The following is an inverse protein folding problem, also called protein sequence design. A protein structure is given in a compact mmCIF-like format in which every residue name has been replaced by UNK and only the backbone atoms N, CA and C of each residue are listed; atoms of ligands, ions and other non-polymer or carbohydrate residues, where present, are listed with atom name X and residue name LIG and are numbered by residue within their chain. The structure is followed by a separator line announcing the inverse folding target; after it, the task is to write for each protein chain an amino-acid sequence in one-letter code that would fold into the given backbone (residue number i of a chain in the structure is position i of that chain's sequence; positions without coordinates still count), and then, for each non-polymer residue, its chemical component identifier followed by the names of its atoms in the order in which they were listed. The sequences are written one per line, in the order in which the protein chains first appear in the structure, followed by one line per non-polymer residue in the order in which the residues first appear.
data_IF_838229948121
#
_entry.id   IF_838229948121
#
_cell.length_a   1.000
_cell.length_b   1.000
_cell.length_c   1.000
_cell.angle_alpha   90.00
_cell.angle_beta   90.00
_cell.angle_gamma   90.00
#
_symmetry.space_group_name_H-M   'P 1'
#
loop_
_entity.id
_entity.type
_entity.pdbx_description
1 polymer ?
#
# COMPACT_ATOMS: atom_id res chain seq x y z
N UNK A 1 4.13 -41.23 20.32
CA UNK A 1 3.71 -39.99 18.90
C UNK A 1 4.58 -38.74 18.95
N UNK A 2 5.49 -37.98 18.02
CA UNK A 2 5.46 -36.47 18.07
C UNK A 2 4.24 -36.01 17.54
N UNK A 3 3.53 -35.21 18.28
CA UNK A 3 2.24 -34.70 18.38
C UNK A 3 2.88 -33.67 16.96
N UNK A 4 2.44 -33.93 15.66
CA UNK A 4 2.87 -32.60 14.70
C UNK A 4 1.81 -31.35 14.99
N UNK A 5 2.52 -30.29 15.09
CA UNK A 5 1.77 -28.75 15.43
C UNK A 5 0.80 -28.53 13.50
N UNK A 6 0.28 -28.36 13.75
CA UNK A 6 -0.43 -27.41 12.86
C UNK A 6 -0.47 -25.76 12.63
N UNK A 7 0.23 -25.39 11.56
CA UNK A 7 0.36 -23.85 11.68
C UNK A 7 -0.66 -23.46 9.79
N UNK A 8 -1.45 -22.16 10.50
CA UNK A 8 -2.48 -21.77 10.17
C UNK A 8 -1.54 -20.32 9.52
N UNK A 9 -1.66 -19.93 8.22
CA UNK A 9 -1.02 -19.05 8.35
C UNK A 9 -2.03 -17.88 6.98
N UNK A 10 -2.67 -17.11 7.65
CA UNK A 10 -3.57 -15.82 7.36
C UNK A 10 -2.97 -14.66 6.60
N UNK A 11 -2.63 -14.82 5.32
CA UNK A 11 -2.53 -13.65 4.73
C UNK A 11 -3.61 -12.67 4.53
N UNK A 12 -3.50 -11.14 4.05
CA UNK A 12 -4.61 -10.24 3.98
C UNK A 12 -5.53 -10.11 5.05
N UNK A 13 -5.07 -10.40 6.13
CA UNK A 13 -6.27 -10.70 7.43
C UNK A 13 -6.81 -9.64 7.74
N UNK A 14 -6.30 -8.38 7.42
CA UNK A 14 -7.17 -7.10 7.55
C UNK A 14 -7.25 -6.41 6.30
N UNK A 15 -8.07 -5.45 6.28
CA UNK A 15 -8.12 -4.67 4.87
C UNK A 15 -9.14 -3.57 5.64
N UNK A 16 -8.89 -2.27 5.02
CA UNK A 16 -9.40 -0.67 5.38
C UNK A 16 -10.72 -1.16 4.79
N UNK A 17 -12.22 -0.50 5.78
CA UNK A 17 -13.09 -0.55 5.05
C UNK A 17 -14.35 -2.08 5.48
N UNK A 18 -13.01 -3.05 6.10
CA UNK A 18 -13.65 -4.14 6.57
C UNK A 18 -13.66 -4.28 8.09
N UNK A 19 -13.55 -3.58 8.73
CA UNK A 19 -13.11 -3.15 10.27
C UNK A 19 -13.81 -4.01 11.26
N UNK A 20 -15.29 -4.07 10.63
CA UNK A 20 -16.73 -4.30 11.73
C UNK A 20 -16.18 -6.45 11.66
N UNK A 21 -15.97 -7.01 10.40
CA UNK A 21 -15.69 -8.65 10.59
C UNK A 21 -14.42 -8.49 11.10
N UNK A 22 -13.47 -7.95 11.10
CA UNK A 22 -12.29 -8.57 12.16
C UNK A 22 -12.20 -8.46 13.38
N UNK A 23 -13.21 -7.80 14.21
CA UNK A 23 -12.96 -8.42 15.82
C UNK A 23 -13.80 -9.80 16.09
N UNK A 24 -14.39 -10.31 14.98
CA UNK A 24 -14.76 -11.57 14.78
C UNK A 24 -13.82 -12.88 14.51
N UNK A 25 -13.09 -12.44 13.48
CA UNK A 25 -12.10 -13.03 12.96
C UNK A 25 -10.50 -13.24 13.98
N UNK A 26 -10.38 -12.10 14.68
CA UNK A 26 -9.47 -12.28 16.06
C UNK A 26 -10.01 -12.99 17.31
N UNK A 27 -11.19 -12.94 17.48
CA UNK A 27 -12.05 -13.99 18.52
C UNK A 27 -11.53 -15.60 18.00
N UNK A 28 -12.07 -15.60 16.65
CA UNK A 28 -11.48 -17.31 15.97
C UNK A 28 -10.32 -17.49 16.20
N UNK A 29 -9.32 -16.72 15.89
CA UNK A 29 -7.89 -16.82 15.73
C UNK A 29 -7.33 -17.00 16.97
N UNK A 30 -7.90 -16.22 18.15
CA UNK A 30 -7.29 -15.96 19.62
C UNK A 30 -7.92 -17.93 20.34
N UNK A 31 -8.84 -18.43 19.51
CA UNK A 31 -9.92 -19.65 20.30
C UNK A 31 -8.92 -20.71 19.31
N UNK A 32 -8.65 -20.48 18.28
CA UNK A 32 -8.07 -21.62 17.27
C UNK A 32 -6.55 -21.79 18.01
N UNK A 33 -5.83 -20.68 18.21
CA UNK A 33 -4.35 -20.62 18.86
C UNK A 33 -4.03 -22.08 19.88
N UNK A 34 -3.24 -22.38 20.38
CA UNK A 34 -3.11 -22.98 21.25
C UNK A 34 -1.55 -23.98 20.94
N UNK A 35 -1.50 -24.94 21.60
CA UNK A 35 -0.49 -25.88 21.98
C UNK A 35 -0.26 -26.89 20.38
N UNK A 36 -1.25 -27.37 20.10
CA UNK A 36 -1.86 -28.25 18.96
C UNK A 36 -1.43 -27.40 17.57
N UNK A 37 -2.17 -26.12 17.46
CA UNK A 37 -1.95 -25.04 16.39
C UNK A 37 -1.60 -23.31 16.61
N UNK A 38 -0.77 -23.25 15.87
CA UNK A 38 -0.28 -22.23 15.59
C UNK A 38 -0.82 -20.91 14.33
N UNK A 39 -1.27 -20.52 15.10
CA UNK A 39 -1.56 -18.89 13.88
C UNK A 39 -0.86 -18.04 13.81
N UNK A 40 -0.78 -17.56 12.42
CA UNK A 40 0.20 -16.38 11.62
C UNK A 40 -0.85 -15.25 11.01
N UNK A 41 -0.98 -13.95 11.11
CA UNK A 41 -1.77 -13.65 10.30
C UNK A 41 -0.73 -12.21 9.73
N UNK A 42 -0.63 -11.80 8.26
CA UNK A 42 -0.52 -10.73 7.82
C UNK A 42 -1.17 -9.60 8.52
N UNK A 43 -1.22 -8.55 8.62
CA UNK A 43 -2.31 -7.29 8.94
C UNK A 43 -1.61 -5.77 8.62
N UNK A 44 -2.33 -5.19 8.26
CA UNK A 44 -2.19 -3.95 7.86
C UNK A 44 -1.94 -2.98 8.68
N UNK A 45 -0.81 -2.42 9.04
CA UNK A 45 -0.49 -1.39 10.35
C UNK A 45 -1.64 0.20 10.17
N UNK A 46 -2.20 0.31 11.13
CA UNK A 46 -2.97 1.48 10.97
C UNK A 46 -4.52 1.43 10.96
N UNK A 47 -4.69 0.47 9.52
CA UNK A 47 -6.22 0.13 9.60
C UNK A 47 -6.59 -1.33 9.99
N UNK A 48 -6.06 -2.24 10.80
CA UNK A 48 -6.63 -3.56 11.73
C UNK A 48 -7.34 -2.61 13.39
N UNK A 49 -8.53 -3.59 13.03
CA UNK A 49 -9.33 -3.55 14.09
C UNK A 49 -9.56 -5.00 15.17
N UNK A 50 -8.75 -5.14 16.32
CA UNK A 50 -8.97 -6.62 17.00
C UNK A 50 -10.27 -6.94 17.36
N UNK A 51 -10.75 -5.74 17.71
CA UNK A 51 -12.04 -6.06 18.24
C UNK A 51 -11.75 -6.02 20.16
N UNK A 52 -13.08 -6.29 21.03
CA UNK A 52 -12.82 -6.60 22.36
C UNK A 52 -12.34 -7.96 22.94
N UNK A 53 -12.33 -8.41 21.98
CA UNK A 53 -11.88 -10.19 22.75
C UNK A 53 -10.50 -10.68 22.17
N UNK A 54 -9.57 -9.43 21.89
CA UNK A 54 -8.41 -9.86 20.95
C UNK A 54 -7.84 -8.42 21.91
N UNK A 55 -6.90 -9.03 22.63
CA UNK A 55 -5.38 -7.68 23.19
C UNK A 55 -4.82 -8.53 21.85
N UNK A 56 -4.17 -7.44 21.44
CA UNK A 56 -2.66 -7.53 20.32
C UNK A 56 -1.69 -7.73 20.87
N UNK A 57 -1.47 -7.71 22.22
CA UNK A 57 -0.50 -7.16 23.19
C UNK A 57 -0.57 -8.67 24.12
N UNK A 58 -1.42 -9.03 24.77
CA UNK A 58 -0.93 -10.26 25.77
C UNK A 58 -1.59 -11.41 24.54
N UNK A 59 -2.64 -11.44 23.58
CA UNK A 59 -2.70 -12.88 22.72
C UNK A 59 -2.36 -12.89 21.46
N UNK A 60 -0.61 -12.25 21.12
CA UNK A 60 -0.05 -12.07 19.68
C UNK A 60 1.31 -11.07 20.06
N UNK A 61 2.20 -12.13 19.81
CA UNK A 61 3.75 -11.28 18.92
C UNK A 61 3.41 -10.67 18.40
N UNK A 62 3.58 -8.97 17.71
CA UNK A 62 3.56 -8.25 16.68
C UNK A 62 5.02 -8.15 15.87
N UNK A 63 5.47 -8.53 14.92
CA UNK A 63 6.29 -8.50 14.21
C UNK A 63 6.40 -7.51 13.20
N UNK A 64 6.84 -6.26 13.26
CA UNK A 64 6.77 -5.10 12.03
C UNK A 64 7.46 -5.72 11.18
N UNK A 65 7.17 -5.91 9.66
CA UNK A 65 7.95 -6.22 8.69
C UNK A 65 8.27 -5.08 7.64
N UNK A 66 7.98 -3.58 8.43
CA UNK A 66 7.78 -2.33 7.82
C UNK A 66 9.89 -2.37 7.32
N UNK A 67 10.06 -1.93 6.51
CA UNK A 67 11.51 -2.02 6.49
C UNK A 67 11.84 -0.09 6.62
N UNK A 68 12.61 0.26 7.30
CA UNK A 68 12.74 1.45 8.51
C UNK A 68 14.15 1.46 7.22
N UNK A 69 14.24 3.30 7.35
CA UNK A 69 15.32 3.31 6.29
C UNK A 69 16.45 3.91 6.99
N UNK A 70 15.60 3.68 9.12
CA UNK A 70 16.85 4.25 10.35
C UNK A 70 17.71 3.00 10.57
N UNK A 71 17.16 1.56 9.92
CA UNK A 71 18.26 0.34 10.39
C UNK A 71 18.99 0.46 9.62
N UNK A 72 20.34 -0.03 9.93
CA UNK A 72 21.50 0.25 9.45
C UNK A 72 21.34 -1.11 8.63
N UNK A 73 20.94 -2.16 7.94
CA UNK A 73 20.54 -3.11 7.29
C UNK A 73 19.73 -3.09 6.03
N UNK A 74 19.01 -1.72 6.02
CA UNK A 74 18.16 -0.87 5.18
C UNK A 74 18.58 -0.92 3.58
N UNK A 75 19.72 -0.69 3.23
CA UNK A 75 20.32 -0.43 1.64
C UNK A 75 20.76 -1.83 1.81
N UNK A 76 21.72 -2.65 2.73
CA UNK A 76 22.16 -3.62 2.26
C UNK A 76 20.79 -5.02 1.69
N UNK A 77 19.47 -4.96 1.91
CA UNK A 77 18.49 -5.34 1.90
C UNK A 77 18.03 -5.16 0.64
N UNK A 78 17.82 -3.99 -0.18
CA UNK A 78 17.73 -3.40 -1.24
C UNK A 78 18.61 -3.98 -2.32
N UNK A 79 20.10 -3.80 -2.25
CA UNK A 79 21.16 -4.60 -2.69
C UNK A 79 21.10 -5.83 -3.00
N UNK A 80 20.74 -7.22 -1.95
CA UNK A 80 20.83 -8.32 -1.58
C UNK A 80 19.12 -8.74 -3.19
N UNK A 81 18.65 -7.45 -3.13
CA UNK A 81 17.10 -8.11 -3.64
C UNK A 81 17.52 -7.85 -5.10
N UNK A 82 18.22 -6.83 -5.77
CA UNK A 82 18.50 -6.40 -6.72
C UNK A 82 19.56 -7.61 -7.17
N UNK A 83 20.42 -8.09 -6.17
CA UNK A 83 21.46 -9.14 -6.69
C UNK A 83 20.91 -10.43 -6.99
N UNK A 84 19.68 -10.69 -6.15
CA UNK A 84 18.80 -12.35 -6.20
C UNK A 84 18.08 -12.17 -7.31
N UNK A 85 17.74 -11.13 -7.67
CA UNK A 85 16.14 -11.08 -8.72
C UNK A 85 16.47 -10.06 -10.48
N UNK A 86 17.49 -9.48 -10.50
CA UNK A 86 17.93 -8.46 -11.15
C UNK A 86 19.27 -8.57 -11.91
N UNK A 87 19.61 -10.16 -11.89
CA UNK A 87 21.22 -10.24 -12.65
C UNK A 87 21.85 -9.10 -13.73
N UNK A 88 22.71 -8.67 -13.64
CA UNK A 88 23.58 -7.49 -14.44
C UNK A 88 22.79 -5.76 -14.11
N UNK A 89 21.71 -5.75 -13.25
CA UNK A 89 21.45 -4.31 -13.02
C UNK A 89 22.02 -3.50 -12.84
N UNK A 90 22.99 -3.90 -11.48
CA UNK A 90 23.79 -3.03 -10.66
C UNK A 90 24.55 -2.43 -12.09
N UNK A 91 25.10 -3.18 -13.11
CA UNK A 91 26.45 -2.82 -13.83
C UNK A 91 25.69 -1.99 -14.93
N UNK A 92 24.50 -1.27 -14.82
CA UNK A 92 23.71 -0.26 -15.89
C UNK A 92 23.59 1.06 -15.38
N UNK A 93 23.90 0.98 -13.69
CA UNK A 93 24.17 2.40 -13.18
C UNK A 93 25.04 3.12 -14.03
N UNK A 94 25.19 4.91 -13.80
CA UNK A 94 26.41 5.38 -14.34
C UNK A 94 27.30 5.70 -13.18
N UNK A 95 28.18 5.90 -13.25
CA UNK A 95 29.39 6.56 -12.28
C UNK A 95 28.88 7.40 -11.24
N UNK A 96 28.02 8.87 -12.33
CA UNK A 96 27.74 9.50 -11.29
C UNK A 96 26.77 8.96 -10.02
N UNK A 97 25.80 8.07 -10.16
CA UNK A 97 24.79 7.54 -9.21
C UNK A 97 25.42 6.40 -8.34
N UNK A 98 26.54 5.35 -9.15
CA UNK A 98 27.57 4.75 -8.67
C UNK A 98 28.64 5.63 -7.66
N UNK A 99 28.68 6.54 -7.00
CA UNK A 99 30.05 7.27 -6.55
C UNK A 99 30.10 6.99 -5.24
N UNK A 100 28.54 6.48 -5.00
CA UNK A 100 28.45 5.94 -3.29
C UNK A 100 27.53 4.75 -3.66
N UNK A 101 28.11 3.59 -3.56
CA UNK A 101 27.12 2.41 -3.69
C UNK A 101 25.75 2.04 -2.73
N UNK A 102 26.27 2.04 -1.68
CA UNK A 102 25.23 2.36 -0.88
C UNK A 102 23.90 3.12 -1.24
N UNK A 103 24.58 4.09 -1.42
CA UNK A 103 23.38 5.78 -1.58
C UNK A 103 22.39 5.10 -2.45
N UNK A 104 22.37 4.96 -3.72
CA UNK A 104 21.01 4.09 -4.70
C UNK A 104 20.88 2.96 -4.26
N UNK A 105 21.02 1.99 -3.67
CA UNK A 105 19.91 1.38 -2.58
C UNK A 105 19.01 2.01 -1.79
N UNK A 106 19.50 2.42 -0.96
CA UNK A 106 19.18 3.79 0.01
C UNK A 106 18.11 4.54 -0.60
N UNK A 107 18.50 5.18 -2.06
CA UNK A 107 17.50 5.95 -2.57
C UNK A 107 16.39 5.15 -3.38
N UNK A 108 16.15 4.34 -3.43
CA UNK A 108 15.62 3.54 -4.02
C UNK A 108 14.14 2.96 -2.77
N UNK A 109 15.10 2.19 -1.99
CA UNK A 109 14.22 1.80 -0.79
C UNK A 109 13.57 3.11 -0.46
N UNK A 110 13.90 4.42 -0.34
CA UNK A 110 13.00 5.23 0.27
C UNK A 110 12.00 5.05 -0.67
N UNK A 111 12.12 5.88 -1.69
CA UNK A 111 11.54 6.44 -2.84
C UNK A 111 9.98 5.02 -3.20
N UNK A 112 10.09 4.52 -2.45
CA UNK A 112 9.40 3.23 -1.86
C UNK A 112 8.71 2.63 -0.60
N UNK A 113 8.98 3.81 0.24
CA UNK A 113 9.20 3.56 1.63
C UNK A 113 9.50 2.37 2.30
N UNK A 114 10.65 1.80 1.91
CA UNK A 114 10.60 0.59 2.17
C UNK A 114 9.47 -0.91 1.18
N UNK A 115 8.70 -0.62 0.52
CA UNK A 115 7.80 -1.78 0.12
C UNK A 115 8.74 -2.34 -0.83
N UNK A 116 8.26 -3.51 -0.53
CA UNK A 116 8.85 -4.44 -1.53
C UNK A 116 8.38 -4.98 -2.42
N UNK A 117 6.74 -4.69 -3.34
CA UNK A 117 6.38 -4.80 -4.03
C UNK A 117 6.55 -3.48 -5.42
N UNK A 118 6.35 -2.60 -4.88
CA UNK A 118 6.96 -1.27 -5.50
C UNK A 118 8.41 -1.18 -5.91
N UNK A 119 9.26 -1.66 -4.84
CA UNK A 119 10.57 -1.92 -5.19
C UNK A 119 10.71 -2.57 -6.63
N UNK A 120 10.12 -3.59 -6.36
CA UNK A 120 10.27 -4.95 -7.57
C UNK A 120 9.36 -4.48 -9.39
N UNK A 121 8.51 -3.25 -8.64
CA UNK A 121 7.98 -2.88 -10.00
C UNK A 121 9.62 -1.65 -10.95
N UNK A 122 9.71 -0.74 -9.78
CA UNK A 122 11.02 -0.05 -9.68
C UNK A 122 12.44 -0.56 -10.68
N UNK A 123 12.38 -2.18 -10.05
CA UNK A 123 13.72 -2.90 -10.74
C UNK A 123 13.24 -3.19 -12.37
N UNK A 124 12.19 -3.31 -12.55
CA UNK A 124 11.31 -3.88 -13.66
C UNK A 124 11.55 -2.59 -14.82
N UNK A 125 11.27 -1.27 -13.94
CA UNK A 125 11.42 -0.18 -15.02
C UNK A 125 12.88 -0.05 -15.47
N UNK A 126 13.64 0.27 -14.29
CA UNK A 126 14.84 0.55 -14.56
C UNK A 126 15.61 -0.36 -15.52
N UNK A 127 15.25 -2.11 -15.45
CA UNK A 127 15.49 -2.59 -16.30
C UNK A 127 15.21 -3.01 -18.06
N UNK A 128 14.52 -1.90 -17.86
CA UNK A 128 14.10 -1.45 -19.42
C UNK A 128 15.29 -0.70 -20.13
N UNK A 129 15.97 0.13 -19.17
CA UNK A 129 16.88 0.66 -20.49
C UNK A 129 18.56 -0.16 -19.85
N UNK A 130 19.35 0.67 -20.60
CA UNK A 130 20.93 0.32 -20.55
C UNK A 130 21.77 0.52 -20.44
N UNK A 131 21.45 2.00 -19.73
CA UNK A 131 22.04 2.69 -18.77
C UNK A 131 21.37 3.63 -17.94
N UNK A 132 21.27 3.63 -16.50
CA UNK A 132 20.78 4.40 -15.53
C UNK A 132 21.40 4.89 -14.67
N UNK A 133 21.47 6.49 -15.10
CA UNK A 133 21.64 7.93 -14.82
C UNK A 133 19.95 8.58 -13.59
N UNK A 134 20.86 9.77 -13.60
CA UNK A 134 19.48 10.69 -12.73
C UNK A 134 17.90 10.84 -13.78
N UNK A 135 17.92 10.76 -14.84
CA UNK A 135 17.19 11.11 -15.48
C UNK A 135 16.58 9.82 -15.73
N UNK A 136 17.33 8.57 -16.00
CA UNK A 136 16.02 7.21 -15.88
C UNK A 136 15.18 7.35 -14.53
N UNK A 137 16.34 7.43 -13.38
CA UNK A 137 15.63 7.11 -12.12
C UNK A 137 14.52 8.99 -12.03
N UNK A 138 14.24 9.41 -13.04
CA UNK A 138 13.53 10.52 -12.40
C UNK A 138 12.51 10.08 -13.26
N UNK A 139 12.70 9.61 -14.38
CA UNK A 139 10.87 8.86 -15.15
C UNK A 139 10.46 7.75 -14.50
N UNK A 140 11.65 7.11 -14.15
CA UNK A 140 10.90 5.44 -13.38
C UNK A 140 10.26 6.16 -11.91
N UNK A 141 10.90 7.19 -11.64
CA UNK A 141 9.56 7.59 -10.13
C UNK A 141 8.51 8.24 -9.90
N UNK A 142 8.73 9.01 -11.23
CA UNK A 142 7.49 9.72 -12.03
C UNK A 142 6.34 8.94 -12.84
N UNK A 143 6.35 7.87 -13.52
CA UNK A 143 6.40 6.97 -13.15
C UNK A 143 5.54 6.01 -12.31
N UNK A 144 6.28 5.46 -11.76
CA UNK A 144 5.47 4.94 -10.55
C UNK A 144 4.75 5.76 -9.84
N UNK A 145 5.18 6.98 -9.15
CA UNK A 145 3.62 7.87 -9.06
C UNK A 145 2.32 7.59 -9.66
N UNK A 146 2.28 8.01 -10.98
CA UNK A 146 1.61 7.96 -11.97
C UNK A 146 0.82 6.63 -12.37
N UNK A 147 1.67 5.87 -12.28
CA UNK A 147 1.29 4.15 -13.18
C UNK A 147 0.84 3.58 -12.01
N UNK A 148 0.98 3.46 -10.24
CA UNK A 148 1.03 2.87 -9.97
C UNK A 148 0.16 3.27 -8.52
N UNK A 149 0.89 4.34 -7.64
CA UNK A 149 -0.12 4.90 -6.50
C UNK A 149 -1.15 5.28 -6.52
N UNK A 150 -0.67 6.52 -7.40
CA UNK A 150 -2.71 7.48 -7.56
C UNK A 150 -3.61 6.02 -8.06
N UNK A 151 -3.16 5.54 -9.16
CA UNK A 151 -3.58 4.59 -9.56
C UNK A 151 -4.51 3.41 -8.57
N UNK A 152 -3.29 3.29 -7.40
CA UNK A 152 -4.07 2.44 -6.09
C UNK A 152 -4.97 3.16 -5.13
N UNK A 153 -4.74 4.49 -5.06
CA UNK A 153 -5.74 5.34 -4.31
C UNK A 153 -7.06 5.41 -5.17
N UNK A 154 -7.41 5.17 -6.38
CA UNK A 154 -8.35 5.22 -7.25
C UNK A 154 -8.92 3.73 -6.66
N UNK A 155 -8.31 2.93 -7.10
CA UNK A 155 -8.96 1.76 -7.29
C UNK A 155 -9.22 1.11 -5.52
N UNK A 156 -9.09 1.58 -4.46
CA UNK A 156 -9.47 1.43 -3.44
C UNK A 156 -10.81 1.86 -3.36
N UNK A 157 -11.20 3.04 -4.01
CA UNK A 157 -12.38 3.69 -3.83
C UNK A 157 -13.87 2.42 -3.52
N UNK A 158 -14.30 1.80 -4.24
CA UNK A 158 -15.17 0.40 -4.63
C UNK A 158 -15.12 -0.32 -3.19
N UNK A 159 -13.82 -0.47 -2.70
CA UNK A 159 -13.24 -0.85 -1.45
C UNK A 159 -13.54 -0.45 0.07
N UNK A 160 -13.82 0.52 -0.35
CA UNK A 160 -13.35 1.36 1.27
C UNK A 160 -15.08 1.41 2.15
N UNK A 161 -16.05 0.84 1.27
CA UNK A 161 -17.17 0.78 1.93
C UNK A 161 -18.13 2.14 2.48
N UNK A 162 -18.55 2.45 4.09
CA UNK A 162 -18.39 3.43 4.85
C UNK A 162 -17.61 4.49 4.84
N UNK A 163 -15.98 4.11 4.07
CA UNK A 163 -14.91 5.23 4.34
C UNK A 163 -14.84 5.90 3.01
N UNK A 164 -15.59 5.34 2.05
CA UNK A 164 -15.36 5.44 0.58
C UNK A 164 -15.71 7.25 0.23
N UNK A 165 -16.73 7.85 1.25
CA UNK A 165 -16.40 9.99 1.15
C UNK A 165 -15.33 9.98 1.10
N UNK A 166 -14.38 9.59 2.49
CA UNK A 166 -12.90 9.99 2.40
C UNK A 166 -12.09 9.68 1.73
N UNK A 167 -12.29 9.55 0.41
CA UNK A 167 -11.45 9.88 -0.83
C UNK A 167 -10.93 10.67 -0.99
N UNK A 168 -11.75 11.87 -1.68
CA UNK A 168 -11.70 12.67 -1.92
C UNK A 168 -10.25 14.20 -0.62
N UNK A 169 -10.95 13.58 0.56
CA UNK A 169 -10.20 14.19 1.28
C UNK A 169 -8.62 14.08 1.58
N UNK A 170 -8.80 12.33 1.34
CA UNK A 170 -6.89 12.11 0.90
C UNK A 170 -6.54 12.28 0.14
N UNK A 171 -6.83 12.73 -1.28
CA UNK A 171 -6.32 13.02 -2.17
C UNK A 171 -5.90 14.61 -1.82
N UNK A 172 -7.16 15.32 -1.44
CA UNK A 172 -6.54 16.87 -0.89
C UNK A 172 -5.58 16.68 0.16
N UNK A 173 -5.30 16.29 1.12
CA UNK A 173 -4.57 15.86 1.72
C UNK A 173 -2.99 15.43 1.55
N UNK A 174 -2.94 14.31 0.58
CA UNK A 174 -1.75 13.95 -0.11
C UNK A 174 -1.67 15.65 -0.99
N UNK A 175 -2.15 16.20 -1.68
CA UNK A 175 -1.71 17.02 -2.49
C UNK A 175 -0.97 18.17 -1.71
N UNK A 176 -1.96 18.77 -0.75
CA UNK A 176 -1.21 19.56 0.14
C UNK A 176 -0.70 19.24 1.04
N UNK A 177 -0.03 18.16 1.60
CA UNK A 177 1.09 17.76 2.41
C UNK A 177 2.29 17.70 1.58
N UNK A 178 2.10 16.77 -0.19
CA UNK A 178 3.51 17.04 -0.47
C UNK A 178 3.76 18.05 -1.44
N UNK A 179 2.87 19.20 -1.49
CA UNK A 179 3.58 20.54 -2.09
C UNK A 179 4.13 21.40 -0.40
N UNK A 180 3.50 20.87 0.57
CA UNK A 180 4.38 21.72 1.78
C UNK A 180 5.70 20.80 2.25
N UNK A 181 5.70 20.03 1.49
CA UNK A 181 7.11 19.02 1.78
C UNK A 181 8.33 19.81 0.99
N UNK A 182 7.66 19.77 -0.41
CA UNK A 182 8.67 19.96 -1.74
C UNK A 182 9.00 21.48 -1.19
N UNK A 183 7.82 22.33 -0.45
CA UNK A 183 8.52 23.76 -0.26
C UNK A 183 9.74 23.85 0.90
N UNK A 184 8.93 22.96 2.20
CA UNK A 184 10.26 22.66 3.13
C UNK A 184 11.31 22.02 2.55
N UNK A 185 11.69 21.17 1.53
CA UNK A 185 12.25 20.14 0.93
C UNK A 185 12.85 19.28 1.61
N UNK A 186 11.21 18.78 2.82
CA UNK A 186 11.51 17.80 3.62
C UNK A 186 11.04 16.37 3.19
N UNK A 187 11.71 15.29 3.66
CA UNK A 187 11.77 13.95 2.83
C UNK A 187 10.37 13.08 4.49
N UNK A 188 10.18 13.71 5.30
CA UNK A 188 9.50 13.10 6.54
C UNK A 188 9.14 14.28 6.79
N UNK A 189 8.15 14.38 7.85
CA UNK A 189 7.11 15.66 8.93
C UNK A 189 6.78 15.06 10.54
N UNK A 190 6.68 15.78 10.96
CA UNK A 190 6.13 15.84 12.26
C UNK A 190 4.94 16.18 11.85
N UNK A 191 3.79 15.47 12.05
CA UNK A 191 2.59 16.00 12.56
C UNK A 191 1.61 16.03 14.18
N UNK A 192 1.43 17.45 14.31
CA UNK A 192 1.05 17.65 15.60
C UNK A 192 -0.51 16.58 15.99
N UNK A 193 -0.52 15.75 17.17
CA UNK A 193 -1.64 14.85 17.56
C UNK A 193 -3.09 15.84 16.87
N UNK A 194 -3.36 17.10 17.08
CA UNK A 194 -4.92 17.30 16.70
C UNK A 194 -5.14 17.06 15.30
N UNK A 195 -4.19 17.59 14.56
CA UNK A 195 -4.49 17.05 13.03
C UNK A 195 -4.37 15.28 13.44
N UNK A 196 -3.72 14.76 13.24
CA UNK A 196 -4.07 13.19 14.02
C UNK A 196 -4.82 12.64 14.44
N UNK A 197 -5.82 12.99 15.12
CA UNK A 197 -6.79 12.79 16.09
C UNK A 197 -7.50 13.02 14.69
N UNK A 198 -8.01 14.67 14.26
CA UNK A 198 -8.86 14.75 13.00
C UNK A 198 -8.73 14.22 11.96
N UNK A 199 -7.54 13.46 11.30
CA UNK A 199 -7.35 13.24 10.00
C UNK A 199 -6.93 11.63 10.10
N UNK A 200 -7.18 11.19 11.18
CA UNK A 200 -6.59 9.71 11.90
C UNK A 200 -7.15 8.56 10.23
N UNK A 201 -8.73 8.69 9.97
CA UNK A 201 -8.74 7.64 8.52
C UNK A 201 -8.09 8.02 7.56
N UNK A 202 -8.34 9.20 6.84
CA UNK A 202 -7.35 9.84 6.01
C UNK A 202 -6.11 9.56 5.91
N UNK A 203 -5.00 9.76 7.32
CA UNK A 203 -3.89 9.12 7.01
C UNK A 203 -3.46 7.70 7.42
N UNK A 204 -4.45 6.57 7.71
CA UNK A 204 -4.80 5.18 7.39
C UNK A 204 -4.91 4.97 6.32
N UNK A 205 -5.72 5.52 4.95
CA UNK A 205 -5.57 5.44 3.66
C UNK A 205 -4.52 5.73 3.19
N UNK A 206 -4.11 6.82 3.41
CA UNK A 206 -2.47 6.96 2.65
C UNK A 206 -1.49 6.79 3.20
N UNK A 207 -1.35 5.78 4.75
CA UNK A 207 -0.01 4.79 4.74
C UNK A 207 -0.32 3.65 4.08
N UNK A 208 -2.09 3.12 3.67
CA UNK A 208 -2.55 2.08 3.33
C UNK A 208 -1.97 2.00 1.76
N UNK A 209 -1.89 3.00 1.02
CA UNK A 209 -1.45 3.17 -0.28
C UNK A 209 -0.47 3.21 -0.58
N UNK A 210 0.81 3.83 0.32
CA UNK A 210 2.19 3.84 0.63
C UNK A 210 2.43 5.18 0.30
N UNK A 211 1.84 6.25 0.53
CA UNK A 211 1.73 7.61 0.34
C UNK A 211 2.94 8.10 1.29
N UNK A 212 2.80 8.03 2.59
CA UNK A 212 3.02 7.99 3.93
C UNK A 212 3.72 6.78 4.86
N UNK A 213 4.33 6.90 5.54
CA UNK A 213 4.76 5.37 6.55
C UNK A 213 5.18 6.21 7.86
N UNK A 214 4.11 5.79 9.13
CA UNK A 214 4.62 6.08 10.34
C UNK A 214 5.58 5.05 10.74
N UNK A 215 6.63 6.43 11.15
CA UNK A 215 7.91 5.99 12.05
C UNK A 215 8.16 6.04 13.52
N UNK A 216 7.28 7.03 14.01
CA UNK A 216 7.64 7.36 14.89
C UNK A 216 5.85 7.59 15.64
N UNK A 217 5.10 6.89 16.77
CA UNK A 217 4.17 7.26 17.29
C UNK A 217 3.75 8.83 17.65
N UNK A 218 4.68 9.10 18.74
CA UNK A 218 5.29 10.24 18.93
C UNK A 218 6.30 10.82 19.41
N UNK A 219 6.72 12.59 18.83
CA UNK A 219 7.77 13.09 19.53
C UNK A 219 7.27 14.42 19.71
N UNK A 220 8.58 15.16 20.34
CA UNK A 220 8.35 16.30 20.75
C UNK A 220 8.41 17.25 19.66
N UNK A 221 7.43 18.63 19.02
CA UNK A 221 7.40 19.42 17.87
C UNK A 221 9.13 20.78 18.55
N UNK A 222 9.64 21.38 17.70
CA UNK A 222 10.01 22.24 18.21
C UNK A 222 9.26 23.32 18.61
N UNK A 223 8.37 23.73 17.62
CA UNK A 223 7.12 24.67 17.89
C UNK A 223 6.11 24.47 19.09
N UNK A 224 6.40 23.35 19.71
CA UNK A 224 5.91 22.89 20.90
C UNK A 224 4.68 21.81 20.85
N UNK A 225 4.72 21.07 21.78
CA UNK A 225 3.44 19.99 21.20
C UNK A 225 4.46 18.47 21.71
N UNK A 226 3.05 17.75 21.06
CA UNK A 226 3.49 16.33 20.14
C UNK A 226 2.86 15.61 19.19
N UNK A 227 3.52 15.17 17.80
CA UNK A 227 2.88 14.42 17.33
C UNK A 227 3.53 13.43 16.85
N UNK A 228 3.10 12.80 16.01
CA UNK A 228 3.94 11.62 15.25
C UNK A 228 4.66 11.75 13.95
N UNK A 229 5.65 11.14 13.85
CA UNK A 229 7.07 10.83 12.45
C UNK A 229 6.34 10.74 11.17
N UNK A 230 6.01 10.87 10.48
CA UNK A 230 6.08 9.76 8.87
C UNK A 230 7.19 10.34 8.28
N UNK A 231 7.45 9.07 7.13
CA UNK A 231 8.01 9.36 6.29
C UNK A 231 7.66 9.72 5.01
N UNK A 232 7.65 10.20 3.86
CA UNK A 232 6.89 10.32 2.66
C UNK A 232 7.43 9.50 1.70
N UNK A 233 6.33 9.54 0.70
CA UNK A 233 7.19 8.51 -0.55
C UNK A 233 7.29 9.66 -1.75
N UNK A 234 9.20 9.44 -2.02
CA UNK A 234 9.68 10.20 -2.67
C UNK A 234 9.45 10.57 -4.21
N UNK A 235 8.84 9.20 -4.61
CA UNK A 235 8.20 9.06 -6.21
C UNK A 235 6.54 10.05 -6.08
N UNK A 236 5.84 10.14 -5.26
CA UNK A 236 5.20 11.24 -5.25
C UNK A 236 5.41 12.98 -4.89
N UNK A 237 6.30 12.60 -3.82
CA UNK A 237 7.05 14.16 -3.33
C UNK A 237 7.71 15.02 -4.57
N UNK A 238 8.57 14.03 -5.58
CA UNK A 238 8.95 14.57 -6.69
C UNK A 238 7.92 15.48 -7.79
N UNK A 239 6.64 14.78 -7.47
CA UNK A 239 6.00 15.56 -8.33
C UNK A 239 5.65 17.15 -8.09
N UNK A 240 5.91 16.98 -6.58
CA UNK A 240 5.57 18.80 -6.61
C UNK A 240 7.03 19.44 -6.09
N UNK A 241 8.24 18.93 -6.89
CA UNK A 241 9.32 19.46 -6.49
C UNK A 241 9.23 20.40 -7.63
N UNK A 242 10.07 21.36 -7.61
CA UNK A 242 10.81 22.27 -8.60
C UNK A 242 11.45 21.84 -10.29
N UNK A 243 11.00 21.87 -11.35
CA UNK A 243 11.11 20.65 -11.99
C UNK A 243 11.39 19.31 -12.26
N UNK A 244 10.19 18.78 -11.66
CA UNK A 244 10.00 17.34 -11.26
C UNK A 244 11.10 16.33 -11.89
N UNK A 245 12.49 16.62 -11.39
CA UNK A 245 13.40 16.08 -11.69
C UNK A 245 14.28 15.37 -10.39
N UNK A 246 14.87 14.50 -10.51
CA UNK A 246 16.06 14.06 -9.64
C UNK A 246 17.29 14.71 -9.93
N UNK A 247 17.92 16.27 -9.60
CA UNK A 247 19.08 16.56 -9.50
C UNK A 247 20.19 15.86 -8.56
N UNK A 248 21.72 15.97 -9.07
CA UNK A 248 22.76 15.38 -8.04
C UNK A 248 22.40 15.81 -6.39
N UNK A 249 21.93 16.78 -6.44
CA UNK A 249 22.21 17.43 -5.32
C UNK A 249 20.61 16.59 -4.34
N UNK A 250 19.56 16.85 -4.88
CA UNK A 250 18.31 16.04 -4.27
C UNK A 250 18.84 14.12 -4.14
N UNK A 251 19.59 14.23 -5.10
CA UNK A 251 19.85 12.29 -4.79
C UNK A 251 20.44 12.36 -3.65
N UNK A 252 21.33 13.53 -3.01
CA UNK A 252 22.43 12.87 -2.42
C UNK A 252 21.23 13.37 -1.14
N UNK A 253 20.97 14.42 -0.97
CA UNK A 253 19.66 14.82 0.07
C UNK A 253 18.80 13.21 0.21
N UNK A 254 18.35 13.18 -0.76
CA UNK A 254 17.05 12.30 -0.15
C UNK A 254 17.80 10.66 -0.12
N UNK A 255 19.01 10.22 0.12
CA UNK A 255 19.89 9.57 0.86
C UNK A 255 20.54 9.73 1.74
N UNK A 256 20.20 10.37 2.16
CA UNK A 256 21.13 11.27 3.80
C UNK A 256 20.41 10.32 4.76
N UNK A 257 21.00 9.74 5.86
CA UNK A 257 21.12 8.91 6.84
C UNK A 257 20.44 9.94 7.95
N UNK A 258 20.07 10.94 8.05
CA UNK A 258 19.41 11.65 8.80
C UNK A 258 18.67 12.76 7.53
N UNK A 259 17.84 12.91 8.25
CA UNK A 259 16.57 13.57 7.47
C UNK A 259 15.76 15.37 8.98
N UNK A 260 15.84 16.71 8.62
CA UNK A 260 15.16 17.05 9.58
C UNK A 260 13.73 17.08 9.43
N UNK A 261 12.64 16.32 9.64
CA UNK A 261 11.16 16.60 9.57
C UNK A 261 10.69 17.72 8.89
N UNK A 262 9.64 18.23 8.21
CA UNK A 262 9.05 19.69 8.51
C UNK A 262 7.79 19.23 9.35
N UNK A 263 7.48 20.88 10.44
CA UNK A 263 6.31 20.67 11.17
C UNK A 263 5.40 20.97 11.18
N UNK A 264 4.41 20.38 10.88
CA UNK A 264 3.19 20.56 11.04
C UNK A 264 2.54 20.73 12.35
N UNK A 265 2.02 22.11 12.93
CA UNK A 265 1.65 22.51 14.24
C UNK A 265 0.39 23.00 14.30
N UNK A 266 -0.24 22.51 15.35
CA UNK A 266 -2.05 22.51 15.76
C UNK A 266 -2.31 23.72 14.94
N UNK A 267 -2.23 24.79 15.08
CA UNK A 267 -2.63 26.12 14.11
C UNK A 267 -1.84 26.28 12.60
N UNK A 268 -1.38 25.33 12.07
CA UNK A 268 -0.47 25.10 10.90
C UNK A 268 -1.95 24.90 10.13
N UNK A 269 -2.37 25.56 8.98
CA UNK A 269 -3.82 25.50 8.16
C UNK A 269 -3.36 24.61 7.00
N UNK A 270 -2.38 23.93 6.44
CA UNK A 270 -1.18 23.55 5.79
C UNK A 270 -2.78 22.15 4.89
N UNK A 271 -3.33 21.46 6.50
CA UNK A 271 -3.76 19.99 6.15
C UNK A 271 -5.30 20.59 6.42
N UNK A 272 -5.71 21.70 6.78
CA UNK A 272 -7.10 22.08 6.58
C UNK A 272 -7.98 21.87 5.54
N UNK A 273 -8.62 20.15 6.08
CA UNK A 273 -9.61 20.13 4.62
C UNK A 273 -10.79 19.25 5.83
N UNK A 274 -11.54 19.73 5.02
CA UNK A 274 -13.02 19.33 5.61
C UNK A 274 -13.37 17.19 5.59
N UNK A 275 -13.71 16.74 6.81
CA UNK A 275 -13.51 15.23 6.90
C UNK A 275 -14.53 14.81 6.94
N UNK A 276 -15.86 14.47 5.81
CA UNK A 276 -17.44 14.17 6.33
C UNK A 276 -17.25 12.65 7.10
N UNK A 277 -17.99 12.06 7.63
CA UNK A 277 -18.46 11.09 9.19
C UNK A 277 -18.43 10.55 7.61
N UNK A 278 -18.26 8.73 8.03
CA UNK A 278 -18.40 7.71 7.58
C UNK A 278 -19.66 7.72 6.86
N UNK A 279 -20.33 6.84 5.65
CA UNK A 279 -21.68 7.14 5.44
C UNK A 279 -21.83 5.32 6.00
N UNK A 280 -23.01 4.81 6.81
CA UNK A 280 -22.88 3.65 7.75
C UNK A 280 -24.16 2.79 6.30
N UNK A 281 -24.56 3.46 5.44
CA UNK A 281 -25.39 3.10 4.28
C UNK A 281 -25.08 2.60 3.32
N UNK A 282 -23.69 2.75 3.38
CA UNK A 282 -22.80 2.33 2.26
C UNK A 282 -22.24 0.97 2.07
N UNK A 283 -22.59 0.39 1.69
CA UNK A 283 -21.86 -1.13 1.23
C UNK A 283 -20.75 -0.59 0.30
N UNK A 284 -20.00 -2.17 0.16
CA UNK A 284 -19.02 -2.22 -0.80
C UNK A 284 -19.34 -2.10 -2.46
N UNK A 285 -18.82 -0.84 -2.68
CA UNK A 285 -19.47 -0.21 -4.10
C UNK A 285 -18.79 -1.48 -5.12
N UNK A 286 -17.82 -2.09 -5.02
CA UNK A 286 -17.47 -3.18 -5.61
C UNK A 286 -18.64 -4.02 -6.50
N UNK A 287 -19.44 -4.66 -5.57
CA UNK A 287 -20.33 -5.66 -6.03
C UNK A 287 -20.65 -4.59 -7.22
N UNK A 288 -21.16 -3.48 -7.15
CA UNK A 288 -22.08 -2.60 -8.11
C UNK A 288 -21.25 -2.26 -9.86
N UNK A 289 -19.79 -2.77 -9.52
CA UNK A 289 -18.98 -3.00 -10.62
C UNK A 289 -19.73 -3.74 -11.50
N UNK A 290 -19.00 -3.18 -13.11
CA UNK A 290 -19.39 -4.27 -13.86
C UNK A 290 -18.10 -5.06 -14.39
N UNK A 291 -18.80 -6.61 -14.54
CA UNK A 291 -17.88 -7.76 -14.09
C UNK A 291 -16.24 -7.74 -15.54
N UNK A 292 -16.48 -6.93 -16.62
CA UNK A 292 -14.80 -6.00 -16.88
C UNK A 292 -13.53 -5.94 -15.71
N UNK A 293 -14.16 -5.41 -15.29
CA UNK A 293 -13.24 -4.96 -14.14
C UNK A 293 -12.17 -6.05 -13.52
N UNK A 294 -13.19 -7.24 -14.02
CA UNK A 294 -12.26 -8.72 -13.61
C UNK A 294 -10.82 -9.60 -14.72
N UNK A 295 -10.99 -8.23 -15.86
CA UNK A 295 -10.05 -8.57 -16.37
C UNK A 295 -8.84 -8.63 -16.29
N UNK A 296 -7.59 -8.45 -17.18
CA UNK A 296 -6.21 -8.14 -16.59
C UNK A 296 -6.07 -6.33 -16.43
N UNK A 297 -5.86 -5.94 -15.38
CA UNK A 297 -5.31 -4.59 -15.27
C UNK A 297 -3.79 -4.54 -14.40
N UNK A 298 -3.60 -3.51 -14.72
CA UNK A 298 -1.89 -3.37 -14.32
C UNK A 298 -1.88 -3.11 -12.78
N UNK A 299 -2.34 -2.54 -11.99
CA UNK A 299 -2.40 -2.87 -10.70
C UNK A 299 -3.03 -3.94 -9.44
N UNK A 300 -4.17 -4.69 -9.79
CA UNK A 300 -4.89 -5.81 -9.56
C UNK A 300 -4.69 -6.40 -11.05
N UNK A 301 -4.46 -7.78 -11.21
CA UNK A 301 -4.50 -8.83 -12.21
C UNK A 301 -5.05 -9.57 -11.63
N UNK A 302 -6.57 -9.32 -12.04
CA UNK A 302 -8.22 -10.56 -11.55
C UNK A 302 -7.97 -11.43 -12.42
N UNK A 303 -7.81 -10.95 -13.66
CA UNK A 303 -7.10 -12.37 -14.33
C UNK A 303 -7.93 -13.27 -15.00
N UNK A 304 -9.07 -12.68 -15.55
CA UNK A 304 -10.01 -13.17 -16.49
C UNK A 304 -9.56 -12.92 -17.85
N UNK A 305 -9.95 -13.57 -19.07
CA UNK A 305 -9.75 -13.04 -20.82
C UNK A 305 -11.13 -12.69 -21.02
N UNK A 306 -10.74 -11.58 -22.23
CA UNK A 306 -11.78 -11.02 -22.64
C UNK A 306 -13.28 -11.86 -23.52
N UNK A 307 -12.37 -13.16 -23.78
CA UNK A 307 -13.77 -14.31 -24.50
C UNK A 307 -14.44 -14.62 -23.18
N UNK A 308 -13.85 -14.65 -21.75
CA UNK A 308 -14.63 -15.03 -20.63
C UNK A 308 -15.42 -14.26 -20.15
N UNK A 309 -14.80 -12.93 -19.84
CA UNK A 309 -16.20 -11.65 -19.70
C UNK A 309 -17.39 -11.55 -20.55
N UNK A 310 -17.06 -12.69 -22.21
CA UNK A 310 -18.23 -11.85 -22.57
C UNK A 310 -18.91 -13.18 -22.80
N UNK A 311 -18.35 -14.36 -22.29
CA UNK A 311 -19.66 -15.53 -22.06
C UNK A 311 -20.17 -15.19 -20.73
N UNK A 312 -19.63 -14.17 -19.32
CA UNK A 312 -20.14 -14.16 -18.42
C UNK A 312 -21.09 -13.17 -18.93
N UNK A 313 -21.16 -12.34 -19.18
CA UNK A 313 -22.18 -11.17 -20.40
C UNK A 313 -23.41 -11.92 -21.12
N UNK A 314 -23.01 -12.51 -21.69
CA UNK A 314 -23.75 -13.50 -22.87
C UNK A 314 -24.91 -14.16 -21.58
N UNK A 315 -24.71 -15.19 -20.87
CA UNK A 315 -25.51 -15.04 -19.49
C UNK A 315 -25.93 -14.39 -18.72
N UNK A 316 -25.94 -13.02 -19.10
CA UNK A 316 -26.62 -12.02 -18.51
C UNK A 316 -26.24 -11.44 -17.00
N UNK A 317 -24.84 -11.68 -16.62
CA UNK A 317 -24.19 -11.39 -15.86
C UNK A 317 -23.39 -10.11 -16.08
N UNK A 318 -23.53 -9.18 -15.27
CA UNK A 318 -22.81 -7.88 -15.54
C UNK A 318 -22.47 -7.13 -14.42
N UNK A 319 -22.68 -7.62 -13.70
CA UNK A 319 -21.63 -7.27 -12.26
C UNK A 319 -20.88 -8.07 -11.59
N UNK A 320 -20.22 -7.82 -10.22
CA UNK A 320 -19.90 -8.44 -9.52
C UNK A 320 -20.68 -8.89 -8.74
N UNK A 321 -21.40 -8.23 -7.66
CA UNK A 321 -22.42 -8.97 -7.30
C UNK A 321 -23.04 -10.31 -8.01
N UNK A 322 -23.76 -10.12 -9.29
CA UNK A 322 -24.30 -11.10 -10.16
C UNK A 322 -23.40 -12.65 -10.14
N UNK A 323 -22.23 -12.04 -10.12
CA UNK A 323 -21.27 -13.32 -10.22
C UNK A 323 -20.77 -13.95 -8.87
N UNK A 324 -21.15 -13.43 -7.81
CA UNK A 324 -21.17 -13.71 -6.46
C UNK A 324 -22.08 -14.40 -6.13
N UNK A 325 -23.57 -13.97 -6.82
CA UNK A 325 -24.40 -14.51 -6.37
C UNK A 325 -25.33 -15.28 -6.74
N UNK A 326 -24.32 -15.97 -7.83
CA UNK A 326 -24.53 -17.02 -9.36
C UNK A 326 -24.18 -18.57 -8.36
N UNK A 327 -25.40 -19.43 -9.02
CA UNK A 327 -25.25 -20.89 -8.15
C UNK A 327 -24.08 -21.36 -8.78
N UNK A 328 -23.45 -21.87 -8.48
CA UNK A 328 -22.51 -22.98 -9.00
C UNK A 328 -23.06 -23.73 -10.02
N UNK A 329 -24.10 -24.30 -9.65
CA UNK A 329 -23.96 -25.56 -10.70
C UNK A 329 -24.62 -24.64 -12.31
N UNK A 330 -25.32 -23.20 -12.08
CA UNK A 330 -25.18 -22.37 -13.06
C UNK A 330 -24.44 -21.97 -13.40
N UNK A 331 -23.49 -21.45 -13.15
CA UNK A 331 -22.06 -21.20 -13.78
C UNK A 331 -20.69 -22.30 -14.74
N UNK A 332 -21.46 -23.78 -13.78
CA UNK A 332 -20.47 -24.59 -14.42
C UNK A 332 -21.34 -24.91 -15.80
N UNK A 333 -22.51 -24.86 -16.05
CA UNK A 333 -23.13 -24.87 -17.23
C UNK A 333 -22.73 -24.11 -18.28
N UNK A 334 -22.26 -23.07 -18.25
CA UNK A 334 -22.38 -21.98 -18.97
C UNK A 334 -21.52 -22.69 -20.36
N UNK A 335 -21.09 -22.28 -21.48
CA UNK A 335 -20.26 -22.55 -22.20
C UNK A 335 -18.67 -22.28 -22.03
N UNK A 336 -17.62 -23.40 -22.62
CA UNK A 336 -16.29 -23.22 -22.27
C UNK A 336 -15.94 -23.16 -20.67
N UNK A 337 -16.80 -22.86 -19.51
CA UNK A 337 -16.49 -22.91 -17.83
C UNK A 337 -16.45 -24.58 -17.52
N UNK A 338 -15.22 -24.89 -17.64
CA UNK A 338 -14.80 -26.32 -16.74
C UNK A 338 -14.45 -26.08 -15.53
N UNK A 339 -14.51 -27.27 -14.70
CA UNK A 339 -13.59 -26.98 -13.35
C UNK A 339 -12.46 -26.17 -13.01
N UNK A 340 -11.81 -26.09 -14.00
CA UNK A 340 -10.47 -25.08 -13.81
C UNK A 340 -11.30 -23.51 -13.80
N UNK A 341 -11.58 -23.67 -14.68
CA UNK A 341 -11.86 -22.25 -15.17
C UNK A 341 -13.23 -21.93 -14.37
N UNK A 342 -14.05 -22.39 -13.80
CA UNK A 342 -15.12 -21.85 -12.52
C UNK A 342 -14.10 -21.87 -11.38
N UNK A 343 -13.07 -22.45 -10.64
CA UNK A 343 -12.53 -22.00 -9.60
C UNK A 343 -11.66 -20.51 -9.84
N UNK A 344 -11.50 -20.57 -10.90
CA UNK A 344 -10.07 -19.23 -11.53
C UNK A 344 -11.20 -18.22 -11.16
N UNK A 345 -12.91 -18.38 -12.06
CA UNK A 345 -13.51 -17.18 -11.70
C UNK A 345 -13.91 -16.62 -10.00
N UNK A 346 -14.00 -18.06 -9.59
CA UNK A 346 -14.59 -18.13 -8.18
C UNK A 346 -13.41 -17.28 -7.17
N UNK A 347 -12.50 -17.43 -7.33
CA UNK A 347 -10.95 -16.97 -6.73
C UNK A 347 -10.79 -15.66 -7.22
N UNK A 348 -11.37 -15.07 -8.77
CA UNK A 348 -11.19 -13.81 -8.96
C UNK A 348 -12.08 -13.07 -8.78
N UNK A 349 -13.61 -13.62 -8.51
CA UNK A 349 -14.44 -12.80 -7.86
C UNK A 349 -14.09 -12.60 -6.53
N UNK A 350 -13.85 -13.48 -5.71
CA UNK A 350 -13.46 -13.52 -4.45
C UNK A 350 -12.15 -12.36 -4.28
N UNK A 351 -11.34 -12.32 -5.08
CA UNK A 351 -9.97 -11.60 -5.01
C UNK A 351 -10.45 -10.07 -5.08
N UNK A 352 -11.78 -9.67 -6.36
CA UNK A 352 -12.00 -8.56 -6.33
C UNK A 352 -12.75 -8.18 -5.20
N UNK A 353 -13.94 -8.99 -4.42
CA UNK A 353 -14.39 -8.51 -3.55
C UNK A 353 -13.49 -8.16 -2.48
N UNK A 354 -12.79 -9.25 -1.82
CA UNK A 354 -11.94 -9.42 -0.32
C UNK A 354 -10.43 -8.95 -0.97
N UNK A 355 -9.85 -8.32 -1.84
CA UNK A 355 -8.31 -7.40 -1.84
C UNK A 355 -8.32 -6.74 -2.44
#
# INVERSE_FOLDING_TARGET
MIRKRLVLMFDDAAHIGRETDLGDFFGLFRTLSGNGVSCKAAIYPGVTKFGTRFDVYNDATVIDLARDERTPAFSEFFREVIRARYAGLEGRFTKSVLADEERIYRFLGRAVLGNARAFVFTCNMLSEHKTIGLNELTSCLLRLGADYYWPLLDELKPKLGIYEPLLDPSQEVADRLFKHLAEKRATSFLLHKDHQHRLAKVLEILEYVGFISRREASRTLKSGGRGGRYASNLCTLLDHVQQRRVTQDLFVEWSATADEPAEIYSANDVLNVAVPAPDPARNLAVLRLGIEVLGNRNVYPYGLTEQKILTLREAGIVTIEDLALMPDDRLRKLPSIGTKFFNRIKNTVAQAIWM
#
